data_IF_438747773932
#
_entry.id   IF_438747773932
#
_cell.length_a   1.000
_cell.length_b   1.000
_cell.length_c   1.000
_cell.angle_alpha   90.00
_cell.angle_beta   90.00
_cell.angle_gamma   90.00
#
_symmetry.space_group_name_H-M   'P 1'
#
loop_
_entity.id
_entity.type
_entity.pdbx_description
1 polymer ?
#
# COMPACT_ATOMS: atom_id res chain seq x y z
N UNK A 1 -7.09 -1.65 -5.93
CA UNK A 1 -8.77 -1.85 -5.99
C UNK A 1 -9.35 -0.77 -7.31
N UNK A 2 -9.19 0.41 -7.14
CA UNK A 2 -10.16 1.50 -8.40
C UNK A 2 -9.93 0.73 -9.75
N UNK A 3 -8.98 0.67 -10.12
CA UNK A 3 -9.07 -0.14 -11.77
C UNK A 3 -10.23 -1.63 -12.00
N UNK A 4 -10.06 -2.38 -10.64
CA UNK A 4 -10.39 -3.69 -10.79
C UNK A 4 -12.13 -3.24 -10.33
N UNK A 5 -12.42 -2.14 -9.87
CA UNK A 5 -13.89 -2.10 -9.59
C UNK A 5 -14.46 -1.47 -10.77
N UNK A 6 -13.36 -0.49 -11.60
CA UNK A 6 -14.25 -0.27 -12.82
C UNK A 6 -13.90 -0.79 -14.13
N UNK A 7 -13.09 -2.10 -14.16
CA UNK A 7 -13.21 -2.95 -15.36
C UNK A 7 -14.42 -3.77 -14.72
N UNK A 8 -14.98 -4.27 -13.82
CA UNK A 8 -16.35 -5.59 -13.31
C UNK A 8 -17.32 -4.60 -13.42
N UNK A 9 -17.53 -2.91 -13.21
CA UNK A 9 -18.82 -2.42 -13.34
C UNK A 9 -19.06 -2.33 -15.03
N UNK A 10 -18.06 -1.94 -15.68
CA UNK A 10 -17.83 -2.16 -16.59
C UNK A 10 -18.97 -3.15 -17.70
N UNK A 11 -18.39 -4.24 -16.98
CA UNK A 11 -19.14 -5.98 -17.38
C UNK A 11 -20.41 -6.06 -16.50
N UNK A 12 -21.04 -4.89 -16.51
CA UNK A 12 -22.33 -4.91 -15.19
C UNK A 12 -22.10 -5.58 -13.85
N UNK A 13 -20.73 -5.92 -13.61
CA UNK A 13 -20.98 -6.43 -12.14
C UNK A 13 -21.01 -5.82 -11.00
N UNK A 14 -21.77 -5.86 -9.97
CA UNK A 14 -22.04 -5.13 -8.48
C UNK A 14 -20.92 -5.07 -7.67
N UNK A 15 -19.95 -3.64 -7.38
CA UNK A 15 -18.89 -4.06 -6.72
C UNK A 15 -18.86 -3.08 -5.69
N UNK A 16 -18.84 -3.29 -4.73
CA UNK A 16 -18.19 -2.73 -3.33
C UNK A 16 -16.58 -2.38 -3.39
N UNK A 17 -16.60 -1.49 -2.85
CA UNK A 17 -14.95 -1.29 -1.93
C UNK A 17 -15.20 -1.30 -0.80
N UNK A 18 -14.22 -1.57 0.32
CA UNK A 18 -14.08 -0.96 1.20
C UNK A 18 -12.78 -1.03 1.34
N UNK A 19 -11.73 -0.14 2.19
CA UNK A 19 -10.31 0.37 2.57
C UNK A 19 -10.15 0.08 4.22
N UNK A 20 -9.86 -1.11 4.46
CA UNK A 20 -9.37 -1.78 6.01
C UNK A 20 -8.61 -0.53 6.55
N UNK A 21 -7.65 -0.82 6.17
CA UNK A 21 -6.27 0.08 6.61
C UNK A 21 -6.83 1.55 7.18
N UNK A 22 -7.34 2.29 6.11
CA UNK A 22 -8.29 3.50 6.52
C UNK A 22 -9.31 3.44 7.77
N UNK A 23 -9.82 2.49 7.59
CA UNK A 23 -10.94 1.95 8.40
C UNK A 23 -10.60 1.71 10.16
N UNK A 24 -9.10 0.88 10.16
CA UNK A 24 -7.88 0.54 10.77
C UNK A 24 -7.35 1.88 11.61
N UNK A 25 -7.26 2.37 11.06
CA UNK A 25 -6.53 3.85 11.44
C UNK A 25 -7.70 4.84 11.89
N UNK A 26 -8.55 4.63 11.38
CA UNK A 26 -9.74 5.65 12.24
C UNK A 26 -10.50 4.70 13.10
N UNK A 27 -10.73 3.90 13.72
CA UNK A 27 -11.44 3.22 14.80
C UNK A 27 -10.28 2.71 15.26
N UNK A 28 -8.90 2.07 15.50
CA UNK A 28 -8.31 1.55 16.47
C UNK A 28 -7.78 2.46 17.04
N UNK A 29 -7.45 3.55 15.96
CA UNK A 29 -6.46 4.75 16.67
C UNK A 29 -7.88 5.71 17.66
N UNK A 30 -8.49 5.59 17.91
CA UNK A 30 -9.64 6.67 18.89
C UNK A 30 -9.37 6.58 19.64
N UNK A 31 -9.56 7.84 20.33
CA UNK A 31 -9.33 7.77 22.15
C UNK A 31 -10.07 7.02 22.90
N UNK A 32 -11.28 7.00 22.37
CA UNK A 32 -12.08 5.81 22.52
C UNK A 32 -11.83 4.38 22.91
N UNK A 33 -10.98 3.61 21.65
CA UNK A 33 -10.32 2.14 21.74
C UNK A 33 -8.92 2.59 22.61
N UNK A 34 -8.02 3.05 22.59
CA UNK A 34 -7.20 3.78 23.13
C UNK A 34 -7.26 3.65 24.63
N UNK A 35 -8.42 4.92 24.62
CA UNK A 35 -8.49 4.19 26.32
C UNK A 35 -8.91 3.18 26.81
N UNK A 36 -9.57 2.45 26.42
CA UNK A 36 -9.83 0.52 26.79
C UNK A 36 -8.56 0.33 26.98
N UNK A 37 -7.74 0.12 26.17
CA UNK A 37 -6.34 -0.39 25.40
C UNK A 37 -5.87 0.06 27.06
N UNK A 38 -5.50 1.35 26.73
CA UNK A 38 -4.29 2.08 27.51
C UNK A 38 -4.87 1.54 28.92
N UNK A 39 -6.22 1.64 29.23
CA UNK A 39 -6.31 0.70 30.73
C UNK A 39 -5.89 -0.95 31.42
N UNK A 40 -6.14 -1.70 30.44
CA UNK A 40 -5.73 -3.26 29.92
C UNK A 40 -4.16 -3.01 30.19
N UNK A 41 -3.45 -2.05 29.48
CA UNK A 41 -2.33 -1.86 29.51
C UNK A 41 -1.42 -1.65 30.71
N UNK A 42 -1.98 -0.59 31.62
CA UNK A 42 -2.03 -0.31 32.80
C UNK A 42 -2.36 -1.70 34.29
N UNK A 43 -3.49 -2.25 33.61
CA UNK A 43 -3.39 -3.47 34.37
C UNK A 43 -3.39 -4.41 34.70
N UNK A 44 -2.30 -4.95 33.35
CA UNK A 44 -0.98 -5.95 33.42
C UNK A 44 -0.20 -5.27 33.90
N UNK A 45 0.64 -4.27 33.44
CA UNK A 45 1.78 -3.54 33.96
C UNK A 45 1.79 -3.82 35.14
N UNK A 46 1.19 -3.21 36.29
CA UNK A 46 0.55 -3.45 37.53
C UNK A 46 0.81 -4.60 38.04
N UNK A 47 0.31 -5.74 37.25
CA UNK A 47 0.59 -6.94 37.84
C UNK A 47 2.29 -7.54 37.84
N UNK A 48 2.41 -7.13 36.18
CA UNK A 48 4.16 -7.53 36.68
C UNK A 48 5.08 -6.93 37.36
N UNK A 49 4.64 -5.53 37.55
CA UNK A 49 5.26 -4.94 38.25
C UNK A 49 5.62 -5.04 39.83
N UNK A 50 4.55 -5.83 40.56
CA UNK A 50 4.30 -6.05 41.67
C UNK A 50 4.71 -7.68 41.80
N UNK A 51 5.40 -7.91 40.92
CA UNK A 51 6.16 -9.33 41.09
C UNK A 51 7.79 -9.10 41.63
N UNK A 52 7.79 -10.04 42.66
CA UNK A 52 9.05 -9.66 43.33
C UNK A 52 10.73 -9.95 42.45
N UNK A 53 10.26 -10.43 41.16
CA UNK A 53 10.95 -11.02 40.11
C UNK A 53 10.51 -11.55 39.09
N UNK A 54 10.74 -10.57 37.94
CA UNK A 54 10.31 -11.15 36.65
C UNK A 54 10.64 -12.42 35.95
N UNK A 55 9.87 -13.68 36.23
CA UNK A 55 10.89 -15.06 36.10
C UNK A 55 10.94 -15.61 34.52
N UNK A 56 10.81 -15.13 33.32
CA UNK A 56 11.02 -15.22 32.27
C UNK A 56 11.12 -14.04 31.07
N UNK A 57 12.26 -14.44 30.24
CA UNK A 57 13.20 -13.49 29.07
C UNK A 57 11.10 -12.80 28.57
N UNK A 58 10.23 -13.66 28.59
CA UNK A 58 9.51 -13.27 27.69
C UNK A 58 8.25 -12.22 28.62
N UNK A 59 7.87 -12.42 30.03
CA UNK A 59 7.43 -11.27 30.76
C UNK A 59 8.76 -10.26 31.25
N UNK A 60 9.39 -10.60 31.25
CA UNK A 60 10.68 -9.22 30.83
C UNK A 60 10.83 -8.44 29.71
N UNK A 61 10.30 -9.12 28.33
CA UNK A 61 10.06 -8.24 27.41
C UNK A 61 8.48 -7.95 27.23
N UNK A 62 8.06 -8.40 27.79
CA UNK A 62 6.44 -7.81 27.91
C UNK A 62 6.25 -6.71 29.18
N UNK A 63 7.43 -6.88 30.01
CA UNK A 63 6.74 -5.71 30.48
C UNK A 63 8.02 -4.11 29.68
N UNK A 64 9.00 -4.88 29.56
CA UNK A 64 9.35 -3.36 28.67
C UNK A 64 8.58 -2.68 27.89
N UNK A 65 7.96 -3.29 27.04
CA UNK A 65 7.19 -2.85 25.62
C UNK A 65 5.58 -2.73 26.36
N UNK A 66 5.18 -2.89 27.23
CA UNK A 66 4.36 -2.37 28.24
C UNK A 66 4.69 -0.58 28.96
N UNK A 67 5.83 -0.48 28.90
CA UNK A 67 6.20 0.73 29.68
C UNK A 67 5.91 2.05 28.81
N UNK A 68 6.32 2.22 27.28
CA UNK A 68 5.72 3.32 26.74
C UNK A 68 4.24 3.60 26.96
N UNK A 69 3.17 2.26 26.46
CA UNK A 69 2.29 2.79 26.94
C UNK A 69 1.51 2.80 28.29
N UNK A 70 2.00 2.65 29.26
CA UNK A 70 1.55 3.11 30.36
C UNK A 70 2.33 4.75 30.74
N UNK A 71 3.28 5.39 30.21
CA UNK A 71 3.54 6.33 30.39
C UNK A 71 2.71 7.87 29.49
N UNK A 72 3.12 7.17 28.41
CA UNK A 72 2.23 8.32 27.34
C UNK A 72 1.38 7.91 26.84
N UNK A 73 0.42 7.40 27.52
CA UNK A 73 -0.99 6.50 27.42
C UNK A 73 -1.85 7.94 27.12
N UNK A 74 -2.04 8.48 28.23
CA UNK A 74 -2.95 9.57 28.17
C UNK A 74 -2.78 10.79 27.51
N UNK A 75 -1.14 10.99 27.54
CA UNK A 75 -1.35 12.00 26.80
C UNK A 75 -1.42 11.92 25.40
N UNK A 76 -1.27 10.25 24.91
CA UNK A 76 -2.09 10.20 23.37
C UNK A 76 -3.32 10.21 23.47
N UNK A 77 -3.89 9.67 24.37
CA UNK A 77 -5.22 9.98 24.46
C UNK A 77 -5.88 11.03 24.45
N UNK A 78 -5.54 12.12 24.67
CA UNK A 78 -5.62 13.38 24.86
C UNK A 78 -5.34 14.23 23.42
N UNK A 79 -4.51 13.75 22.93
CA UNK A 79 -4.19 14.60 21.44
C UNK A 79 -4.37 13.65 20.44
N UNK A 80 -4.69 12.59 20.08
CA UNK A 80 -4.75 11.54 19.07
C UNK A 80 -5.96 12.38 17.93
N UNK A 81 -7.39 12.76 18.19
CA UNK A 81 -8.40 12.87 17.88
C UNK A 81 -7.89 14.67 16.52
N UNK A 82 -7.30 15.32 18.13
CA UNK A 82 -6.39 16.71 16.92
C UNK A 82 -5.68 16.57 16.06
N UNK A 83 -4.72 15.52 16.24
CA UNK A 83 -3.62 15.11 15.80
C UNK A 83 -4.17 14.10 14.44
N UNK A 84 -5.03 14.14 14.34
CA UNK A 84 -5.97 13.49 13.20
C UNK A 84 -6.96 14.51 12.56
N UNK A 85 -7.19 15.72 13.30
CA UNK A 85 -8.16 16.18 12.44
C UNK A 85 -7.00 17.38 12.03
N UNK A 86 -5.92 17.64 12.50
CA UNK A 86 -5.10 18.49 11.98
C UNK A 86 -4.01 18.13 11.01
N UNK A 87 -3.76 16.75 11.28
CA UNK A 87 -3.28 15.95 9.52
C UNK A 87 -3.87 15.95 8.59
N UNK A 88 -5.44 15.80 8.90
CA UNK A 88 -6.73 16.16 7.61
C UNK A 88 -6.81 17.04 6.98
N UNK A 89 -7.06 18.30 7.90
CA UNK A 89 -6.63 19.47 7.30
C UNK A 89 -5.64 20.52 7.05
N UNK A 90 -4.46 19.50 6.41
CA UNK A 90 -3.64 20.22 6.00
C UNK A 90 -3.60 20.92 5.16
N UNK A 91 -3.88 22.62 4.72
CA UNK A 91 -4.61 23.04 3.42
C UNK A 91 -3.21 23.36 2.60
N UNK A 92 -2.00 23.09 3.26
CA UNK A 92 -0.79 23.68 2.92
C UNK A 92 0.26 22.41 1.95
N UNK A 93 0.00 22.23 0.40
CA UNK A 93 0.82 20.99 0.18
C UNK A 93 2.33 20.90 0.13
N UNK A 94 2.82 21.59 0.54
CA UNK A 94 4.11 22.61 0.77
C UNK A 94 4.67 22.23 2.17
N UNK A 95 5.40 20.44 1.65
CA UNK A 95 6.00 19.97 2.36
C UNK A 95 7.23 21.00 3.13
N UNK A 96 7.72 21.62 2.26
CA UNK A 96 8.37 22.95 2.81
C UNK A 96 8.38 24.12 3.98
N UNK A 97 6.76 23.20 4.39
CA UNK A 97 6.72 23.70 5.87
C UNK A 97 7.08 22.55 6.61
N UNK A 98 8.44 22.01 6.77
CA UNK A 98 9.11 21.23 7.76
C UNK A 98 9.34 22.04 9.00
N UNK A 99 9.52 23.09 8.87
CA UNK A 99 9.37 23.62 10.37
C UNK A 99 8.46 24.32 11.31
N UNK A 100 7.23 23.43 10.39
CA UNK A 100 5.84 23.59 11.19
C UNK A 100 5.83 22.39 12.41
N UNK A 101 6.35 23.04 13.43
CA UNK A 101 6.83 22.37 14.67
C UNK A 101 5.66 22.09 15.49
N UNK A 102 4.36 22.09 15.28
CA UNK A 102 2.93 21.81 15.68
C UNK A 102 2.61 20.44 14.37
N UNK A 103 2.35 20.53 13.41
CA UNK A 103 2.25 19.22 12.30
C UNK A 103 3.30 18.24 12.92
N UNK A 104 4.58 18.54 13.10
CA UNK A 104 5.75 17.40 13.28
C UNK A 104 5.12 16.66 14.59
N UNK A 105 4.82 17.87 15.64
CA UNK A 105 3.94 16.77 16.87
C UNK A 105 2.67 16.39 16.40
N UNK A 106 1.93 16.45 16.10
CA UNK A 106 0.62 15.97 15.27
C UNK A 106 0.78 14.68 15.31
N UNK A 107 2.35 14.68 14.07
CA UNK A 107 2.57 13.05 13.29
C UNK A 107 3.42 12.32 13.98
N UNK A 108 4.06 13.28 15.59
CA UNK A 108 4.52 12.46 16.47
C UNK A 108 3.76 11.65 17.40
N UNK A 109 2.29 12.29 17.64
CA UNK A 109 1.26 11.33 18.57
C UNK A 109 0.61 10.61 17.54
N UNK A 110 0.58 10.67 16.24
CA UNK A 110 -0.05 9.99 15.10
C UNK A 110 0.79 8.56 15.20
N UNK A 111 2.17 8.65 14.84
CA UNK A 111 3.19 7.74 15.21
C UNK A 111 3.22 6.72 16.02
N UNK A 112 3.20 7.64 17.26
CA UNK A 112 3.41 7.34 18.27
C UNK A 112 1.98 6.27 19.03
N UNK A 113 0.75 6.46 18.07
CA UNK A 113 -0.36 5.54 18.64
C UNK A 113 -0.33 4.27 17.93
N UNK A 114 0.63 4.01 16.51
CA UNK A 114 0.79 3.30 15.81
C UNK A 114 1.15 2.63 16.84
N UNK A 115 2.34 2.76 17.15
CA UNK A 115 3.28 1.97 17.72
C UNK A 115 3.00 1.21 18.86
N UNK A 116 1.92 1.86 19.47
CA UNK A 116 1.32 1.73 20.93
C UNK A 116 0.48 0.39 20.93
N UNK A 117 -0.41 0.22 19.24
CA UNK A 117 -1.47 -0.53 18.76
C UNK A 117 -0.64 -1.98 18.62
N UNK A 118 0.38 -1.43 17.93
CA UNK A 118 1.15 -2.77 16.70
C UNK A 118 2.47 -3.52 18.11
N UNK A 119 2.90 -2.76 18.99
CA UNK A 119 4.11 -3.10 19.82
C UNK A 119 3.22 -3.59 21.08
N UNK A 120 2.44 -4.00 21.85
CA UNK A 120 1.55 -3.91 23.31
C UNK A 120 1.42 -5.49 23.43
N UNK A 121 2.52 -5.73 23.88
CA UNK A 121 1.86 -8.01 23.97
C UNK A 121 0.68 -8.14 24.08
N UNK A 122 0.09 -7.72 24.99
CA UNK A 122 -1.63 -7.71 25.57
C UNK A 122 -2.45 -7.63 24.27
N UNK A 123 -2.28 -6.94 23.02
CA UNK A 123 -2.75 -6.50 21.82
C UNK A 123 -1.86 -7.73 20.74
N UNK A 124 -0.88 -8.09 21.00
CA UNK A 124 -0.13 -9.05 19.67
C UNK A 124 0.82 -9.78 20.61
N UNK A 125 0.51 -10.67 21.01
CA UNK A 125 1.24 -11.87 22.15
C UNK A 125 2.70 -12.39 20.71
N UNK A 126 2.08 -12.29 19.52
CA UNK A 126 2.82 -13.12 18.55
C UNK A 126 3.63 -12.24 17.23
N UNK A 127 3.72 -10.78 17.37
CA UNK A 127 3.90 -9.91 16.51
C UNK A 127 5.23 -8.65 16.90
N UNK A 128 6.24 -8.39 15.85
CA UNK A 128 7.60 -7.33 15.77
C UNK A 128 7.19 -7.06 14.15
N UNK A 129 7.67 -6.41 13.49
CA UNK A 129 7.90 -4.55 13.95
C UNK A 129 7.22 -3.31 13.29
N UNK A 130 7.22 -2.28 13.54
CA UNK A 130 6.25 -1.30 12.72
C UNK A 130 7.49 -0.08 12.95
N UNK A 131 8.67 -0.26 12.60
CA UNK A 131 9.47 0.43 11.99
C UNK A 131 10.85 0.16 11.45
N UNK A 132 11.23 -1.15 11.77
CA UNK A 132 12.94 -1.80 10.90
C UNK A 132 12.09 -2.51 9.69
N UNK A 133 12.46 -2.53 8.61
CA UNK A 133 11.96 -3.19 7.24
C UNK A 133 12.96 -4.34 7.07
N UNK A 134 13.58 -4.84 8.21
CA UNK A 134 14.63 -6.16 7.98
C UNK A 134 14.30 -7.35 8.64
N UNK A 135 13.70 -7.23 9.40
CA UNK A 135 13.44 -8.85 10.14
C UNK A 135 11.49 -9.14 10.61
N UNK A 136 10.94 -9.04 9.87
CA UNK A 136 9.43 -9.80 10.43
C UNK A 136 9.46 -11.13 9.24
N UNK A 137 9.59 -11.98 10.30
CA UNK A 137 9.01 -13.33 10.33
C UNK A 137 8.20 -14.01 10.38
N UNK A 138 7.33 -13.58 9.30
CA UNK A 138 6.40 -14.26 9.28
C UNK A 138 6.77 -15.79 9.13
N UNK A 139 5.81 -16.34 9.80
CA UNK A 139 5.53 -17.94 9.64
C UNK A 139 4.15 -18.10 9.06
N UNK A 140 3.78 -19.33 8.75
CA UNK A 140 3.01 -20.43 8.42
C UNK A 140 2.11 -20.96 9.66
N UNK A 141 3.20 -20.68 10.97
CA UNK A 141 2.55 -21.16 12.19
C UNK A 141 2.13 -20.11 13.71
N UNK A 142 2.81 -18.90 12.94
CA UNK A 142 1.77 -17.66 13.55
C UNK A 142 0.82 -17.36 13.00
N UNK A 143 0.51 -17.62 11.49
CA UNK A 143 -0.85 -17.37 11.25
C UNK A 143 -2.16 -18.80 11.55
N UNK A 144 -1.46 -19.63 11.72
CA UNK A 144 -2.47 -20.50 12.45
C UNK A 144 -2.51 -20.71 14.11
N UNK A 145 -1.64 -19.82 14.24
CA UNK A 145 -1.94 -19.59 16.17
C UNK A 145 -2.66 -18.44 15.93
N UNK A 146 -2.77 -17.15 15.48
CA UNK A 146 -3.70 -16.20 15.66
C UNK A 146 -5.19 -16.74 15.02
N UNK A 147 -4.83 -18.06 14.18
CA UNK A 147 -6.14 -18.30 13.49
C UNK A 147 -7.17 -19.08 14.69
N UNK A 148 -6.29 -19.87 15.70
CA UNK A 148 -6.50 -20.12 16.28
C UNK A 148 -7.21 -20.02 17.89
N UNK A 149 -6.51 -18.78 17.59
CA UNK A 149 -6.60 -17.53 18.98
C UNK A 149 -6.90 -16.24 18.52
N UNK A 150 -8.51 -16.48 17.74
CA UNK A 150 -8.95 -15.13 17.46
C UNK A 150 -8.78 -13.80 18.18
N UNK A 151 -9.02 -14.03 19.09
CA UNK A 151 -9.69 -13.48 20.53
C UNK A 151 -8.52 -12.29 21.20
N UNK A 152 -6.86 -12.83 20.86
CA UNK A 152 -5.67 -12.11 20.94
C UNK A 152 -5.78 -11.33 19.89
N UNK A 153 -6.36 -11.31 18.87
CA UNK A 153 -6.11 -10.35 17.96
C UNK A 153 -7.11 -9.22 17.95
N UNK A 154 -6.48 -8.15 18.26
CA UNK A 154 -7.44 -6.06 17.92
C UNK A 154 -8.55 -6.80 16.54
N UNK A 155 -7.65 -7.10 15.77
CA UNK A 155 -8.32 -7.71 14.48
C UNK A 155 -9.56 -8.11 14.07
N UNK A 156 -9.94 -8.76 14.95
CA UNK A 156 -10.79 -10.12 15.01
C UNK A 156 -12.09 -9.51 15.41
N UNK A 157 -12.25 -9.06 16.50
CA UNK A 157 -13.54 -7.64 16.53
C UNK A 157 -13.84 -7.00 15.66
N UNK A 158 -12.29 -5.90 15.45
CA UNK A 158 -12.78 -4.89 13.96
C UNK A 158 -13.43 -5.55 13.26
N UNK A 159 -13.12 -6.65 12.90
CA UNK A 159 -13.31 -7.44 11.17
C UNK A 159 -14.87 -8.07 11.58
N UNK A 160 -15.46 -8.43 12.97
CA UNK A 160 -17.00 -8.61 13.35
C UNK A 160 -17.66 -7.52 13.59
N UNK A 161 -17.10 -6.32 13.91
CA UNK A 161 -17.73 -4.96 13.69
C UNK A 161 -18.02 -3.73 12.53
N UNK A 162 -16.87 -3.90 11.86
CA UNK A 162 -16.96 -3.22 10.54
C UNK A 162 -16.89 -4.16 9.18
N UNK A 163 -16.71 -5.36 9.09
CA UNK A 163 -16.45 -5.79 8.03
C UNK A 163 -17.94 -7.00 7.86
N UNK A 164 -18.34 -8.00 9.04
CA UNK A 164 -19.56 -8.96 8.57
C UNK A 164 -20.90 -8.01 8.75
N UNK A 165 -21.17 -6.71 9.23
CA UNK A 165 -22.44 -6.18 8.73
C UNK A 165 -22.63 -6.03 7.10
N UNK A 166 -21.29 -5.44 6.54
CA UNK A 166 -20.88 -5.33 5.03
C UNK A 166 -21.83 -6.27 4.58
N UNK A 167 -21.03 -7.51 4.89
CA UNK A 167 -21.15 -9.07 4.50
C UNK A 167 -22.62 -8.87 4.31
N UNK A 168 -23.34 -9.29 5.32
CA UNK A 168 -24.64 -9.59 5.76
C UNK A 168 -25.37 -8.64 4.72
N UNK A 169 -25.19 -7.52 4.76
CA UNK A 169 -26.21 -6.59 4.13
C UNK A 169 -25.69 -6.24 2.47
N UNK A 170 -24.67 -6.23 1.97
CA UNK A 170 -24.60 -6.41 0.92
C UNK A 170 -24.19 -8.31 -0.34
N UNK A 171 -24.64 -9.13 0.65
CA UNK A 171 -24.80 -10.51 0.08
C UNK A 171 -23.97 -10.73 -1.09
N UNK A 172 -22.03 -10.54 -0.66
CA UNK A 172 -21.43 -10.79 -2.00
C UNK A 172 -20.74 -12.10 -2.50
N UNK A 173 -21.55 -12.93 -3.57
CA UNK A 173 -20.69 -13.91 -4.18
C UNK A 173 -19.23 -14.09 -4.10
N UNK A 174 -18.73 -13.29 -4.02
CA UNK A 174 -16.74 -12.97 -4.29
C UNK A 174 -16.95 -12.31 -2.97
N UNK A 175 -15.50 -12.08 -2.56
CA UNK A 175 -14.25 -11.49 -1.10
C UNK A 175 -13.29 -11.01 -2.08
N UNK A 176 -12.62 -9.98 -2.71
CA UNK A 176 -11.48 -9.86 -2.95
C UNK A 176 -10.76 -9.43 -1.88
N UNK A 177 -9.65 -9.59 -1.44
CA UNK A 177 -8.64 -8.92 -0.44
C UNK A 177 -7.54 -9.19 -1.36
N UNK A 178 -7.16 -7.20 -0.97
CA UNK A 178 -5.51 -7.12 -1.49
C UNK A 178 -4.74 -6.92 -0.56
N UNK A 179 -3.79 -8.07 -0.63
CA UNK A 179 -2.61 -8.15 -0.08
C UNK A 179 -1.44 -7.53 -0.65
N UNK A 180 -1.54 -6.03 -0.18
CA UNK A 180 0.09 -5.08 -0.59
C UNK A 180 1.22 -5.15 0.09
N UNK A 181 1.21 -4.99 1.71
CA UNK A 181 2.22 -5.30 2.51
C UNK A 181 2.46 -6.38 3.26
N UNK A 182 3.50 -6.36 3.54
CA UNK A 182 3.73 -8.00 4.18
C UNK A 182 3.49 -8.03 5.79
N UNK A 183 3.25 -7.04 6.67
CA UNK A 183 2.85 -6.63 7.56
C UNK A 183 1.26 -7.53 7.49
N UNK A 184 0.54 -7.65 6.53
CA UNK A 184 -0.80 -7.39 6.34
C UNK A 184 -0.94 -9.04 6.12
N UNK A 185 -0.10 -9.74 5.74
CA UNK A 185 -0.02 -11.24 5.97
C UNK A 185 -1.22 -12.29 7.19
N UNK A 186 -0.70 -11.75 8.41
CA UNK A 186 -1.38 -11.84 9.62
C UNK A 186 -3.11 -11.67 9.67
N UNK A 187 -3.30 -10.36 9.51
CA UNK A 187 -4.98 -10.26 9.70
C UNK A 187 -5.98 -10.23 8.41
N UNK A 188 -4.66 -10.17 7.17
CA UNK A 188 -5.67 -11.12 5.75
C UNK A 188 -5.78 -12.42 6.03
N UNK A 189 -5.07 -13.42 6.69
CA UNK A 189 -5.15 -14.45 6.52
C UNK A 189 -6.46 -15.15 8.00
N UNK A 190 -6.46 -13.84 9.16
CA UNK A 190 -7.64 -14.15 10.22
C UNK A 190 -8.70 -13.74 9.24
N UNK A 191 -8.92 -12.68 8.61
CA UNK A 191 -10.17 -12.50 8.34
C UNK A 191 -10.78 -13.37 7.06
N UNK A 192 -9.82 -13.53 6.18
CA UNK A 192 -10.40 -14.84 5.51
C UNK A 192 -10.44 -15.74 5.77
N UNK A 193 -10.12 -16.49 7.00
CA UNK A 193 -10.32 -17.52 7.77
C UNK A 193 -11.80 -17.64 8.12
N UNK A 194 -11.85 -16.34 9.29
CA UNK A 194 -13.24 -15.76 9.83
C UNK A 194 -14.72 -15.80 8.82
N UNK A 195 -13.85 -15.30 7.65
CA UNK A 195 -15.26 -14.95 6.62
C UNK A 195 -15.47 -16.52 6.20
N UNK A 196 -14.57 -17.49 5.81
CA UNK A 196 -14.85 -18.75 5.40
C UNK A 196 -15.96 -19.15 6.50
N UNK A 197 -15.72 -19.25 7.40
CA UNK A 197 -16.24 -19.92 8.86
C UNK A 197 -17.53 -19.44 8.67
N UNK A 198 -18.10 -18.22 8.68
CA UNK A 198 -18.87 -17.47 9.34
C UNK A 198 -20.02 -17.27 7.87
N UNK A 199 -19.45 -17.03 6.83
CA UNK A 199 -20.00 -17.05 5.45
C UNK A 199 -19.76 -18.06 4.41
N UNK A 200 -19.87 -19.23 4.71
CA UNK A 200 -19.19 -20.44 3.82
C UNK A 200 -19.34 -20.28 2.14
N UNK A 201 -20.63 -19.64 1.72
CA UNK A 201 -21.27 -19.38 0.60
C UNK A 201 -20.30 -17.97 -0.27
N UNK A 202 -19.85 -17.40 0.61
CA UNK A 202 -18.92 -16.36 0.09
C UNK A 202 -17.34 -16.91 -0.31
N UNK A 203 -17.27 -16.93 -1.69
CA UNK A 203 -16.05 -17.13 -2.53
C UNK A 203 -15.12 -16.09 -1.84
N UNK A 204 -14.11 -16.36 -1.14
CA UNK A 204 -12.64 -15.23 -0.53
C UNK A 204 -11.35 -15.64 -1.67
N UNK A 205 -10.91 -15.04 -2.16
CA UNK A 205 -9.80 -14.88 -2.90
C UNK A 205 -8.70 -13.59 -2.48
N UNK A 206 -7.75 -14.23 -2.36
CA UNK A 206 -6.41 -13.26 -1.95
C UNK A 206 -5.76 -12.80 -3.20
N UNK A 207 -4.91 -11.57 -3.78
CA UNK A 207 -4.08 -11.01 -4.56
C UNK A 207 -3.42 -9.78 -3.77
N UNK A 208 -2.50 -9.64 -4.69
CA UNK A 208 -2.10 -8.42 -4.64
C UNK A 208 -0.32 -8.32 -4.72
N UNK A 209 0.26 -7.64 -4.52
CA UNK A 209 2.15 -7.72 -4.09
C UNK A 209 2.59 -9.04 -3.73
N UNK A 210 2.25 -8.70 -2.65
CA UNK A 210 2.74 -9.84 -1.79
C UNK A 210 2.15 -11.59 -2.07
N UNK A 211 1.12 -11.90 -2.70
CA UNK A 211 0.79 -13.23 -3.33
C UNK A 211 1.66 -12.81 -4.51
N UNK A 212 1.81 -12.35 -5.27
CA UNK A 212 2.66 -12.27 -6.70
C UNK A 212 4.20 -11.81 -6.33
N UNK A 213 4.71 -12.13 -5.17
CA UNK A 213 6.15 -12.07 -4.84
C UNK A 213 6.31 -13.40 -4.38
N UNK A 214 5.18 -14.07 -3.34
CA UNK A 214 5.74 -15.26 -2.55
C UNK A 214 4.70 -16.27 -3.26
N UNK A 215 4.33 -16.45 -4.60
CA UNK A 215 3.40 -17.40 -4.82
C UNK A 215 4.33 -18.84 -5.04
N UNK A 216 6.03 -18.61 -5.20
CA UNK A 216 6.49 -20.31 -5.27
C UNK A 216 6.47 -20.94 -3.59
N UNK A 217 6.56 -20.06 -2.68
CA UNK A 217 6.84 -20.57 -1.11
C UNK A 217 5.03 -20.41 -1.11
N UNK A 218 3.78 -20.06 -1.04
CA UNK A 218 2.45 -20.24 -0.87
C UNK A 218 2.57 -21.88 -1.68
N UNK A 219 3.09 -21.94 -2.95
CA UNK A 219 2.70 -23.16 -3.36
C UNK A 219 2.95 -24.42 -2.85
N UNK A 220 3.79 -24.14 -1.65
CA UNK A 220 4.26 -25.79 -0.86
C UNK A 220 3.32 -25.45 0.84
N UNK A 221 3.12 -24.14 0.95
CA UNK A 221 2.05 -24.19 2.10
C UNK A 221 0.57 -24.97 1.95
N UNK A 222 0.34 -25.89 1.97
CA UNK A 222 -0.90 -26.57 1.43
C UNK A 222 -1.96 -26.40 2.46
N UNK A 223 -2.03 -25.96 3.62
CA UNK A 223 -2.63 -25.17 5.03
C UNK A 223 -3.11 -23.86 4.83
N UNK A 224 -2.51 -22.86 3.90
CA UNK A 224 -2.82 -21.16 3.41
C UNK A 224 -4.35 -21.50 3.12
N UNK A 225 -4.65 -23.27 2.15
CA UNK A 225 -5.97 -22.63 1.01
C UNK A 225 -6.61 -23.52 2.00
N UNK A 226 -6.67 -24.09 3.21
CA UNK A 226 -7.93 -24.03 4.21
C UNK A 226 -8.83 -22.36 4.63
N UNK A 227 -7.86 -21.80 4.77
CA UNK A 227 -8.38 -20.36 4.80
C UNK A 227 -8.83 -19.24 3.88
N UNK A 228 -8.35 -19.85 2.67
CA UNK A 228 -8.93 -19.12 1.51
C UNK A 228 -9.85 -20.14 0.35
N UNK A 229 -10.19 -19.49 -1.07
CA UNK A 229 -10.87 -20.84 -2.07
C UNK A 229 -9.58 -20.63 -2.80
N UNK A 230 -9.01 -19.31 -3.69
CA UNK A 230 -8.03 -18.89 -4.39
C UNK A 230 -7.02 -17.78 -4.29
N UNK A 231 -5.96 -17.96 -4.46
CA UNK A 231 -5.04 -16.44 -4.66
C UNK A 231 -4.82 -16.35 -6.33
N UNK A 232 -4.73 -15.13 -6.46
CA UNK A 232 -4.84 -14.14 -7.61
C UNK A 232 -3.70 -13.28 -8.06
N UNK A 233 -2.50 -14.41 -8.82
CA UNK A 233 -1.12 -13.75 -9.02
C UNK A 233 -0.97 -12.82 -9.96
N UNK A 234 -0.39 -11.77 -9.67
CA UNK A 234 -0.22 -10.96 -10.79
C UNK A 234 -1.50 -10.03 -11.09
N UNK A 235 -1.34 -9.47 -13.00
CA UNK A 235 -2.63 -8.51 -12.46
C UNK A 235 -4.39 -9.12 -12.41
N UNK A 236 -4.84 -8.80 -11.88
CA UNK A 236 -6.48 -9.28 -10.94
C UNK A 236 -7.77 -9.05 -11.93
N UNK A 237 -7.12 -7.99 -13.23
CA UNK A 237 -8.59 -7.75 -13.82
C UNK A 237 -8.86 -9.24 -14.70
N UNK A 238 -8.65 -9.80 -15.51
CA UNK A 238 -8.91 -11.21 -16.17
C UNK A 238 -9.42 -11.52 -15.30
N UNK A 239 -8.58 -12.14 -13.94
CA UNK A 239 -9.04 -13.08 -13.23
C UNK A 239 -10.36 -13.30 -12.59
N UNK A 240 -10.70 -11.96 -12.16
CA UNK A 240 -11.81 -11.10 -11.31
C UNK A 240 -13.12 -11.43 -11.98
N UNK A 241 -12.58 -10.87 -13.42
CA UNK A 241 -13.84 -10.86 -14.27
C UNK A 241 -13.96 -12.17 -14.65
N UNK A 242 -13.08 -12.90 -15.11
CA UNK A 242 -13.69 -14.51 -15.72
C UNK A 242 -14.08 -15.73 -14.26
N UNK A 243 -13.67 -14.73 -13.24
CA UNK A 243 -14.45 -15.61 -11.87
C UNK A 243 -15.76 -14.81 -11.59
N UNK A 244 -15.66 -13.52 -11.86
CA UNK A 244 -17.54 -13.36 -11.74
C UNK A 244 -18.25 -13.25 -12.58
N UNK A 245 -17.73 -13.78 -14.27
CA UNK A 245 -18.91 -14.17 -15.08
C UNK A 245 -18.97 -15.76 -14.97
N UNK A 246 -18.68 -16.74 -14.14
CA UNK A 246 -18.82 -17.47 -13.58
C UNK A 246 -19.54 -18.20 -12.42
N UNK A 247 -19.66 -17.21 -11.69
CA UNK A 247 -20.85 -17.23 -10.45
C UNK A 247 -22.56 -17.67 -10.96
N UNK A 248 -23.19 -16.85 -11.43
CA UNK A 248 -24.10 -17.60 -11.73
C UNK A 248 -24.48 -18.84 -12.01
N UNK A 249 -23.49 -19.65 -12.00
CA UNK A 249 -23.80 -21.37 -12.62
C UNK A 249 -23.67 -22.40 -11.07
N UNK A 250 -23.42 -21.90 -10.40
CA UNK A 250 -23.03 -22.26 -9.27
C UNK A 250 -21.75 -23.55 -9.43
N UNK A 251 -21.24 -23.14 -10.29
CA UNK A 251 -19.89 -24.35 -10.29
C UNK A 251 -18.60 -23.86 -11.22
N UNK A 252 -17.87 -23.21 -10.17
CA UNK A 252 -16.59 -22.37 -10.89
C UNK A 252 -15.57 -23.20 -11.73
N UNK A 253 -15.38 -22.95 -12.98
CA UNK A 253 -14.22 -23.79 -13.33
C UNK A 253 -12.88 -22.89 -13.51
N UNK A 254 -12.52 -23.24 -12.46
CA UNK A 254 -10.93 -22.37 -12.42
C UNK A 254 -9.76 -22.71 -13.06
N UNK A 255 -10.07 -23.72 -13.78
CA UNK A 255 -9.11 -24.19 -14.92
C UNK A 255 -9.20 -23.10 -15.89
N UNK A 256 -10.35 -22.38 -16.18
CA UNK A 256 -10.38 -21.67 -17.08
C UNK A 256 -10.42 -19.72 -16.61
N UNK A 257 -10.12 -19.42 -15.21
CA UNK A 257 -9.82 -18.47 -14.62
C UNK A 257 -8.41 -18.19 -15.07
N UNK A 258 -7.52 -16.95 -15.71
CA UNK A 258 -6.37 -17.15 -15.72
C UNK A 258 -5.72 -16.42 -14.28
N UNK A 259 -4.52 -16.32 -13.90
CA UNK A 259 -3.75 -15.99 -13.35
C UNK A 259 -3.58 -16.56 -11.56
N UNK A 260 -4.79 -17.51 -11.33
CA UNK A 260 -5.62 -17.95 -9.95
C UNK A 260 -4.35 -19.45 -9.78
N UNK A 261 -4.04 -19.39 -8.42
CA UNK A 261 -3.73 -20.95 -7.77
C UNK A 261 -4.77 -21.70 -6.62
N UNK A 262 -4.68 -22.58 -6.92
CA UNK A 262 -6.36 -22.84 -6.18
C UNK A 262 -5.45 -24.30 -5.45
N UNK A 263 -6.63 -25.25 -4.66
CA UNK A 263 -6.32 -26.37 -4.17
C UNK A 263 -7.64 -27.32 -4.69
N UNK A 264 -7.28 -28.21 -4.98
CA UNK A 264 -8.19 -29.76 -5.29
C UNK A 264 -7.69 -30.57 -4.49
N UNK A 265 -6.95 -31.65 -5.14
CA UNK A 265 -6.49 -32.94 -4.20
C UNK A 265 -4.89 -32.26 -4.24
N UNK A 266 -4.19 -31.43 -4.58
CA UNK A 266 -2.95 -30.68 -4.70
C UNK A 266 -3.21 -29.03 -5.22
N UNK A 267 -2.43 -28.33 -5.01
CA UNK A 267 -2.42 -27.02 -5.36
C UNK A 267 -2.00 -27.07 -6.70
N UNK A 268 -2.71 -26.74 -7.68
CA UNK A 268 -2.42 -25.99 -9.03
C UNK A 268 -2.52 -24.54 -9.08
N UNK A 269 -1.49 -23.92 -10.06
CA UNK A 269 -1.43 -22.69 -10.47
C UNK A 269 -1.74 -22.78 -11.68
N UNK A 270 -2.52 -21.98 -12.12
CA UNK A 270 -2.79 -22.11 -13.50
C UNK A 270 -1.69 -21.68 -14.29
N UNK A 271 -1.59 -22.49 -15.16
CA UNK A 271 -0.40 -22.05 -16.26
C UNK A 271 -0.63 -20.93 -17.49
N UNK A 272 -1.96 -20.28 -17.64
CA UNK A 272 -2.53 -19.28 -18.15
C UNK A 272 -2.15 -17.73 -17.37
N UNK A 273 -0.99 -17.25 -17.68
CA UNK A 273 -0.63 -16.20 -16.95
C UNK A 273 -1.22 -14.83 -18.08
N UNK A 274 -2.02 -14.06 -17.60
CA UNK A 274 -2.57 -12.87 -18.74
C UNK A 274 -1.77 -11.57 -18.11
N UNK A 275 -1.73 -10.82 -19.11
CA UNK A 275 -1.28 -9.37 -18.66
C UNK A 275 -2.08 -8.38 -19.09
N UNK A 276 -2.96 -7.63 -18.03
CA UNK A 276 -3.90 -7.22 -18.43
C UNK A 276 -4.17 -6.35 -19.66
N UNK A 277 -4.58 -5.51 -20.27
CA UNK A 277 -4.37 -4.81 -21.65
C UNK A 277 -4.77 -3.12 -21.05
N UNK A 278 -3.98 -2.22 -20.74
CA UNK A 278 -4.15 -1.17 -19.61
C UNK A 278 -4.39 0.00 -20.72
N UNK A 279 -4.28 -0.42 -21.53
CA UNK A 279 -4.75 1.12 -22.67
C UNK A 279 -6.21 0.93 -23.02
N UNK A 280 -7.17 -0.27 -22.52
CA UNK A 280 -8.17 -0.55 -22.75
C UNK A 280 -8.78 -0.24 -21.07
N UNK A 281 -7.94 0.08 -20.30
CA UNK A 281 -8.34 0.14 -18.92
C UNK A 281 -9.68 1.22 -18.75
N UNK A 282 -10.54 1.41 -18.09
CA UNK A 282 -11.66 2.63 -17.81
C UNK A 282 -10.71 3.12 -17.14
N UNK A 283 -11.01 4.74 -16.66
CA UNK A 283 -10.59 5.56 -15.58
C UNK A 283 -10.77 4.61 -14.16
N UNK A 284 -9.90 4.69 -13.56
CA UNK A 284 -10.37 3.97 -11.72
C UNK A 284 -11.53 4.55 -11.36
N UNK A 285 -12.32 3.29 -10.99
CA UNK A 285 -13.32 3.95 -9.87
C UNK A 285 -13.43 4.14 -8.43
N UNK A 286 -13.16 5.14 -7.75
CA UNK A 286 -13.09 5.57 -6.11
C UNK A 286 -14.69 5.95 -5.51
N UNK A 287 -15.60 5.62 -6.46
CA UNK A 287 -17.40 5.92 -5.92
C UNK A 287 -17.21 5.05 -4.66
N UNK A 288 -16.66 3.90 -4.13
CA UNK A 288 -17.02 2.72 -3.17
C UNK A 288 -15.94 3.66 -1.67
N UNK A 289 -14.78 4.74 -2.18
CA UNK A 289 -14.03 5.01 -0.72
C UNK A 289 -14.11 6.09 -0.06
N UNK A 290 -14.09 6.25 0.99
CA UNK A 290 -14.53 7.55 1.58
C UNK A 290 -13.15 8.50 1.84
N UNK A 291 -13.28 9.49 0.19
CA UNK A 291 -12.11 9.90 -0.26
C UNK A 291 -11.88 11.06 0.73
N UNK A 292 -12.42 11.92 1.26
CA UNK A 292 -12.44 12.77 2.33
C UNK A 292 -11.87 12.31 3.56
N UNK A 293 -12.32 11.23 3.98
CA UNK A 293 -11.21 10.30 5.23
C UNK A 293 -9.99 10.72 5.28
N UNK A 294 -9.12 10.49 4.03
CA UNK A 294 -7.58 10.07 3.96
C UNK A 294 -6.42 11.26 4.71
N UNK A 295 -5.90 10.76 5.53
CA UNK A 295 -5.23 11.98 5.98
C UNK A 295 -4.29 12.78 5.09
N UNK A 296 -5.07 13.22 3.92
CA UNK A 296 -3.55 13.96 2.94
C UNK A 296 -4.34 15.39 2.77
N UNK A 297 -4.59 16.25 3.77
CA UNK A 297 -4.79 17.38 3.55
C UNK A 297 -6.08 17.94 3.09
N UNK A 298 -6.05 17.70 1.14
CA UNK A 298 -7.00 17.40 0.43
C UNK A 298 -7.04 16.72 -0.30
N UNK A 299 -8.34 16.28 -0.85
CA UNK A 299 -8.63 14.99 -1.55
C UNK A 299 -7.88 15.26 -3.13
N UNK A 300 -6.91 13.85 -2.49
CA UNK A 300 -5.85 13.40 -3.94
C UNK A 300 -6.20 12.15 -4.19
N UNK A 301 -5.86 11.89 -5.76
CA UNK A 301 -6.24 10.54 -6.35
C UNK A 301 -4.91 10.13 -6.79
N UNK A 302 -5.18 8.85 -6.69
CA UNK A 302 -3.64 8.16 -6.95
C UNK A 302 -3.90 8.05 -8.55
N UNK A 303 -3.23 7.97 -9.71
CA UNK A 303 -3.39 7.25 -11.07
C UNK A 303 -2.32 6.55 -11.22
N UNK A 304 -2.47 5.42 -12.26
CA UNK A 304 -1.62 4.81 -12.38
C UNK A 304 -1.31 4.89 -14.30
N UNK A 305 -0.90 5.54 -14.83
CA UNK A 305 0.39 5.70 -15.85
C UNK A 305 0.51 4.60 -16.85
N UNK A 306 0.83 3.50 -16.23
CA UNK A 306 1.72 2.49 -16.83
C UNK A 306 1.70 1.33 -15.79
N UNK A 307 2.27 0.23 -15.89
CA UNK A 307 2.59 -1.28 -15.13
C UNK A 307 3.99 -1.80 -15.17
N UNK A 308 4.70 -2.09 -14.61
CA UNK A 308 6.43 -2.23 -14.36
C UNK A 308 6.93 -1.31 -14.47
N UNK A 309 8.09 -1.57 -14.68
CA UNK A 309 9.21 -0.49 -14.74
C UNK A 309 9.66 -0.42 -16.57
N UNK A 310 10.10 0.25 -17.08
CA UNK A 310 10.48 0.51 -18.52
C UNK A 310 11.90 0.17 -18.50
N UNK A 311 12.45 0.30 -17.34
CA UNK A 311 14.03 0.05 -17.17
C UNK A 311 14.01 -1.27 -16.57
N UNK A 312 13.58 -1.96 -15.47
CA UNK A 312 13.07 -3.27 -15.32
C UNK A 312 14.77 -3.92 -14.64
N UNK A 313 15.70 -3.30 -14.64
CA UNK A 313 17.16 -4.20 -14.30
C UNK A 313 17.66 -3.82 -13.34
N UNK A 314 17.00 -2.98 -11.94
CA UNK A 314 17.98 -2.39 -10.80
C UNK A 314 17.62 -3.53 -10.26
N UNK A 315 18.94 -4.15 -9.48
CA UNK A 315 19.43 -5.43 -8.98
C UNK A 315 18.95 -5.56 -7.31
N UNK A 316 18.02 -4.39 -6.91
CA UNK A 316 17.65 -4.57 -5.66
C UNK A 316 15.58 -4.57 -5.49
N UNK A 317 15.74 -4.63 -6.85
CA UNK A 317 13.94 -4.45 -6.97
C UNK A 317 13.09 -5.65 -7.29
N UNK A 318 12.37 -5.49 -6.73
CA UNK A 318 11.29 -6.78 -6.58
C UNK A 318 9.86 -7.37 -7.76
N UNK A 319 10.10 -5.83 -8.39
CA UNK A 319 8.66 -5.27 -9.06
C UNK A 319 9.45 -5.79 -10.69
N UNK A 320 10.37 -6.06 -10.68
CA UNK A 320 10.77 -7.12 -11.69
C UNK A 320 10.33 -8.50 -12.11
N UNK A 321 9.65 -9.04 -10.58
CA UNK A 321 9.36 -10.21 -10.40
C UNK A 321 7.83 -10.35 -10.28
N UNK A 322 7.23 -9.27 -9.66
CA UNK A 322 6.12 -8.93 -9.13
C UNK A 322 5.13 -8.90 -10.17
N UNK A 323 5.68 -7.41 -11.44
CA UNK A 323 5.19 -7.18 -12.39
C UNK A 323 5.81 -7.10 -13.82
N UNK A 324 6.21 -8.27 -14.18
CA UNK A 324 6.96 -8.65 -15.65
C UNK A 324 6.01 -7.78 -16.57
N UNK A 325 7.04 -7.15 -17.29
CA UNK A 325 7.07 -6.53 -18.41
C UNK A 325 6.36 -5.38 -18.25
N UNK A 326 6.38 -4.33 -19.05
CA UNK A 326 6.32 -2.35 -19.31
C UNK A 326 4.91 -2.45 -20.09
N UNK A 327 4.04 -1.90 -19.44
CA UNK A 327 2.66 -1.31 -20.41
C UNK A 327 2.55 -0.24 -20.08
N UNK A 328 1.66 0.52 -20.91
CA UNK A 328 1.60 1.90 -20.78
C UNK A 328 0.61 2.36 -21.82
N UNK A 329 -0.31 3.21 -20.91
CA UNK A 329 -1.53 4.08 -21.71
C UNK A 329 -0.61 5.35 -22.41
N UNK A 330 -1.33 5.92 -23.21
CA UNK A 330 -1.16 6.53 -24.56
C UNK A 330 -1.38 8.07 -23.38
N UNK A 331 -0.50 9.18 -23.74
CA UNK A 331 -0.63 10.60 -22.56
C UNK A 331 -1.46 10.94 -23.14
N UNK A 332 -2.37 10.91 -24.31
CA UNK A 332 -3.79 11.32 -24.93
C UNK A 332 -4.42 10.77 -23.85
N UNK A 333 -4.80 9.32 -23.62
CA UNK A 333 -5.75 8.23 -23.09
C UNK A 333 -5.43 8.63 -21.29
N UNK A 334 -4.03 9.12 -20.78
CA UNK A 334 -3.73 9.40 -19.37
C UNK A 334 -4.48 11.46 -18.93
N UNK A 335 -4.79 12.13 -20.00
CA UNK A 335 -5.12 13.09 -19.88
C UNK A 335 -6.40 13.09 -20.20
N UNK A 336 -7.01 12.22 -20.64
CA UNK A 336 -8.43 11.69 -20.46
C UNK A 336 -9.64 11.49 -19.60
N UNK A 337 -8.06 10.50 -18.98
CA UNK A 337 -8.65 9.80 -17.82
C UNK A 337 -8.65 10.93 -16.74
N UNK A 338 -7.41 11.58 -16.55
CA UNK A 338 -7.45 12.80 -15.59
C UNK A 338 -8.31 13.88 -15.43
N UNK A 339 -8.74 14.45 -16.65
CA UNK A 339 -10.30 15.17 -16.99
C UNK A 339 -11.28 14.77 -16.51
N UNK A 340 -11.51 13.25 -16.61
CA UNK A 340 -12.93 12.53 -16.14
C UNK A 340 -12.60 12.37 -15.06
N UNK A 341 -11.84 11.89 -14.17
CA UNK A 341 -11.58 12.05 -12.42
C UNK A 341 -11.74 13.61 -11.95
N UNK A 342 -11.06 13.83 -13.04
CA UNK A 342 -10.98 15.97 -11.66
C UNK A 342 -12.55 16.27 -11.60
N UNK A 343 -13.18 16.11 -12.87
CA UNK A 343 -14.66 16.23 -12.96
C UNK A 343 -15.54 15.86 -11.87
N UNK A 344 -15.16 14.02 -11.96
CA UNK A 344 -16.23 13.36 -11.41
C UNK A 344 -15.81 13.43 -9.95
N UNK A 345 -14.89 13.84 -9.17
CA UNK A 345 -14.00 13.47 -7.81
C UNK A 345 -13.99 15.06 -7.32
N UNK A 346 -14.45 15.61 -7.96
CA UNK A 346 -14.46 17.77 -7.76
C UNK A 346 -12.76 17.47 -7.31
N UNK A 347 -11.59 17.22 -7.88
CA UNK A 347 -10.03 17.29 -7.46
C UNK A 347 -9.22 18.15 -8.50
N UNK A 348 -7.98 18.33 -8.38
CA UNK A 348 -7.38 19.27 -8.80
C UNK A 348 -5.70 18.20 -8.55
N UNK A 349 -6.40 17.33 -7.75
CA UNK A 349 -4.65 16.81 -7.32
C UNK A 349 -4.53 15.19 -7.40
N UNK A 350 -3.66 15.16 -8.27
CA UNK A 350 -2.87 13.69 -8.51
C UNK A 350 -1.66 13.34 -8.38
N UNK A 351 -1.73 11.95 -7.76
CA UNK A 351 -0.20 11.21 -7.69
C UNK A 351 -0.36 10.69 -9.05
N UNK A 352 0.81 10.30 -9.45
CA UNK A 352 0.84 9.43 -10.91
C UNK A 352 1.94 7.68 -10.38
N UNK A 353 1.20 7.29 -9.82
CA UNK A 353 2.01 5.99 -8.77
C UNK A 353 2.02 5.16 -9.84
N UNK A 354 3.32 5.12 -10.98
CA UNK A 354 4.07 4.45 -11.95
C UNK A 354 5.56 3.88 -11.15
N UNK A 355 5.92 2.85 -11.15
CA UNK A 355 7.02 2.26 -10.36
C UNK A 355 8.54 3.32 -11.34
N UNK A 356 8.44 3.71 -12.25
CA UNK A 356 9.53 5.13 -13.37
C UNK A 356 8.44 5.79 -14.39
N UNK A 357 8.46 6.61 -14.53
CA UNK A 357 7.94 6.93 -15.76
C UNK A 357 8.99 7.78 -16.56
N UNK A 358 9.02 7.37 -17.55
CA UNK A 358 10.33 8.00 -18.59
C UNK A 358 10.45 9.37 -18.65
N UNK A 359 11.24 10.27 -18.71
CA UNK A 359 11.47 11.95 -19.22
C UNK A 359 10.85 12.40 -20.17
N UNK A 360 10.40 11.45 -21.36
CA UNK A 360 10.23 11.57 -22.61
C UNK A 360 8.63 11.68 -22.22
N UNK A 361 8.41 10.40 -21.59
CA UNK A 361 6.94 10.20 -21.38
C UNK A 361 5.85 11.35 -20.16
N UNK A 362 6.55 12.09 -18.96
CA UNK A 362 6.24 12.69 -18.42
C UNK A 362 6.21 13.95 -18.97
N UNK A 363 6.99 14.58 -20.04
CA UNK A 363 6.60 15.52 -21.00
C UNK A 363 5.81 15.58 -22.00
N UNK A 364 5.40 14.27 -22.55
CA UNK A 364 4.20 14.30 -23.38
C UNK A 364 2.68 14.00 -22.58
N UNK A 365 2.78 13.83 -21.13
CA UNK A 365 1.62 13.90 -20.30
C UNK A 365 1.17 15.26 -20.36
N UNK A 366 2.07 16.34 -19.73
CA UNK A 366 2.75 17.53 -19.78
C UNK A 366 1.86 18.49 -20.82
N UNK A 367 1.91 18.02 -21.89
CA UNK A 367 1.66 18.54 -23.37
C UNK A 367 0.25 18.21 -23.66
N UNK A 368 -0.53 17.14 -23.32
CA UNK A 368 -2.31 17.12 -23.68
C UNK A 368 -2.92 17.19 -22.41
N UNK A 369 -2.15 17.76 -21.31
CA UNK A 369 -2.51 18.39 -20.13
C UNK A 369 -2.89 19.74 -20.42
N UNK A 370 -1.76 20.23 -20.85
CA UNK A 370 -2.24 21.67 -21.60
C UNK A 370 -2.83 21.78 -23.15
N UNK A 371 -2.99 20.98 -23.87
CA UNK A 371 -3.82 20.83 -24.64
C UNK A 371 -5.26 20.84 -24.62
N UNK A 372 -5.16 20.36 -23.48
CA UNK A 372 -7.30 19.88 -23.04
C UNK A 372 -7.41 21.44 -22.01
N UNK A 373 -6.60 22.13 -21.44
CA UNK A 373 -6.43 23.03 -20.62
C UNK A 373 -6.70 22.63 -19.32
N UNK A 374 -6.61 21.43 -18.57
CA UNK A 374 -6.82 20.99 -17.55
C UNK A 374 -5.93 21.70 -16.62
N UNK A 375 -6.71 22.07 -15.45
CA UNK A 375 -6.51 22.86 -14.42
C UNK A 375 -6.54 22.20 -13.29
N UNK A 376 -5.30 21.33 -13.42
CA UNK A 376 -4.79 20.25 -11.58
C UNK A 376 -3.40 19.87 -11.63
N UNK A 377 -3.00 19.91 -10.75
CA UNK A 377 -1.20 19.66 -9.85
C UNK A 377 -1.53 18.38 -9.72
N UNK A 378 0.17 17.90 -9.87
CA UNK A 378 0.28 16.42 -10.39
C UNK A 378 1.76 16.41 -10.15
N UNK A 379 2.14 15.16 -9.58
CA UNK A 379 3.45 14.34 -9.23
C UNK A 379 3.67 13.35 -9.66
N UNK A 380 5.28 12.68 -9.84
CA UNK A 380 5.44 11.34 -10.41
C UNK A 380 7.02 11.05 -9.91
N UNK A 381 6.85 9.45 -9.97
CA UNK A 381 8.28 9.20 -10.06
C UNK A 381 8.64 8.96 -11.44
N UNK A 382 10.41 9.37 -11.57
CA UNK A 382 10.89 9.44 -12.63
C UNK A 382 12.25 9.30 -12.47
N UNK A 383 12.67 8.99 -13.69
CA UNK A 383 14.45 8.49 -13.20
C UNK A 383 15.36 9.64 -13.82
N UNK A 384 17.12 9.65 -13.59
CA UNK A 384 18.17 10.14 -14.76
C UNK A 384 18.36 9.63 -15.80
N UNK A 385 17.55 9.18 -16.44
CA UNK A 385 17.90 8.92 -18.21
C UNK A 385 17.57 10.00 -18.91
N UNK A 386 17.68 10.03 -20.29
CA UNK A 386 18.03 10.57 -21.45
C UNK A 386 16.48 11.49 -21.56
N UNK A 387 16.74 12.58 -22.19
CA UNK A 387 15.32 13.21 -22.53
C UNK A 387 14.77 14.38 -21.41
N UNK A 388 15.63 14.79 -20.26
CA UNK A 388 15.60 16.05 -19.90
C UNK A 388 16.66 17.44 -20.47
N UNK A 389 15.25 18.36 -20.30
CA UNK A 389 15.68 19.87 -21.01
C UNK A 389 15.01 20.88 -20.52
N UNK A 390 15.64 21.95 -20.14
CA UNK A 390 15.17 23.16 -19.53
C UNK A 390 13.78 23.78 -19.76
N UNK A 391 13.37 23.63 -21.62
CA UNK A 391 12.24 23.63 -21.84
C UNK A 391 11.09 22.07 -21.92
N UNK A 392 11.59 21.29 -21.64
CA UNK A 392 10.50 20.22 -21.24
C UNK A 392 9.89 20.47 -19.77
N UNK A 393 11.12 20.72 -18.91
CA UNK A 393 10.98 20.97 -17.06
C UNK A 393 10.05 22.27 -17.08
N UNK A 394 10.45 23.11 -17.80
CA UNK A 394 9.27 24.42 -17.85
C UNK A 394 8.11 24.13 -18.53
N UNK A 395 7.32 23.16 -19.93
CA UNK A 395 6.08 22.46 -20.34
C UNK A 395 5.74 21.86 -18.81
N UNK A 396 6.54 20.87 -18.28
CA UNK A 396 6.16 20.09 -17.43
C UNK A 396 5.19 21.02 -15.96
N UNK A 397 6.45 21.86 -15.41
CA UNK A 397 5.75 22.88 -14.27
C UNK A 397 4.63 23.60 -15.06
N UNK A 398 4.30 24.13 -16.47
CA UNK A 398 3.20 24.60 -16.41
C UNK A 398 2.39 23.74 -16.71
N UNK A 399 2.57 22.62 -17.25
CA UNK A 399 0.99 21.60 -16.79
C UNK A 399 0.54 21.32 -15.52
N UNK A 400 1.40 22.11 -14.28
CA UNK A 400 0.78 21.64 -12.86
C UNK A 400 1.80 20.71 -12.46
N UNK A 401 2.72 20.32 -13.00
CA UNK A 401 3.74 19.61 -12.37
C UNK A 401 4.22 19.85 -11.28
N UNK A 402 3.97 19.78 -9.75
CA UNK A 402 4.86 20.79 -8.67
C UNK A 402 5.96 19.81 -7.75
N UNK A 403 6.12 18.55 -8.40
CA UNK A 403 7.04 17.80 -7.75
C UNK A 403 7.49 16.47 -9.04
N UNK A 404 8.86 16.45 -8.45
CA UNK A 404 9.46 15.51 -9.40
C UNK A 404 10.32 14.25 -8.25
N UNK A 405 9.70 13.27 -8.09
CA UNK A 405 10.73 12.06 -7.35
C UNK A 405 11.64 11.10 -7.96
N UNK A 406 12.63 11.35 -8.01
CA UNK A 406 13.74 10.32 -8.75
C UNK A 406 14.17 9.23 -7.60
N UNK A 407 14.59 8.73 -8.36
CA UNK A 407 15.15 7.42 -7.94
C UNK A 407 16.61 7.41 -8.09
N UNK A 408 17.20 7.87 -7.29
CA UNK A 408 19.29 8.20 -7.23
C UNK A 408 19.86 7.02 -6.60
N UNK A 409 18.97 6.64 -5.55
CA UNK A 409 19.59 5.48 -4.70
C UNK A 409 21.31 5.65 -3.75
N UNK A 410 22.17 6.07 -4.77
CA UNK A 410 23.44 6.18 -4.18
C UNK A 410 23.61 7.09 -5.54
N UNK A 411 25.05 8.21 -4.72
CA UNK A 411 25.91 9.10 -5.66
C UNK A 411 27.26 8.47 -5.76
N UNK A 412 27.74 7.23 -6.07
CA UNK A 412 28.87 6.41 -5.95
C UNK A 412 28.67 5.87 -7.28
N UNK A 413 29.41 6.23 -8.17
CA UNK A 413 29.62 5.92 -10.02
C UNK A 413 29.62 4.19 -9.71
N UNK A 414 30.24 3.57 -8.73
CA UNK A 414 30.41 1.75 -8.18
C UNK A 414 29.36 1.41 -8.27
N UNK A 415 28.67 2.30 -7.23
CA UNK A 415 27.36 1.04 -6.58
C UNK A 415 26.35 1.61 -7.52
N UNK A 416 26.31 2.46 -8.68
CA UNK A 416 25.23 2.76 -9.48
C UNK A 416 25.31 1.56 -10.76
N UNK A 417 26.60 0.78 -10.60
CA UNK A 417 26.56 -0.18 -11.63
C UNK A 417 26.52 -1.57 -11.25
N UNK A 418 26.80 -1.39 -9.62
CA UNK A 418 27.12 -2.65 -9.11
C UNK A 418 24.97 -2.85 -9.24
N UNK A 419 24.23 -2.08 -8.37
CA UNK A 419 22.94 -1.89 -8.73
C UNK A 419 21.86 -1.94 -9.87
N UNK A 420 23.15 -1.68 -10.79
CA UNK A 420 22.45 -1.59 -12.42
C UNK A 420 21.61 -0.45 -12.97
N UNK A 421 21.79 0.88 -12.50
CA UNK A 421 20.41 2.19 -12.42
C UNK A 421 20.80 2.55 -13.51
N UNK A 422 20.76 2.21 -14.57
CA UNK A 422 21.18 2.78 -15.92
C UNK A 422 21.80 4.15 -16.09
N UNK A 423 22.43 4.95 -15.35
CA UNK A 423 22.40 6.09 -15.69
C UNK A 423 23.77 6.48 -14.76
N UNK A 424 24.35 7.47 -14.75
CA UNK A 424 25.77 7.98 -14.24
C UNK A 424 25.51 9.45 -13.08
N UNK A 425 26.80 9.28 -12.65
CA UNK A 425 27.22 10.69 -11.69
C UNK A 425 26.74 11.84 -12.46
N UNK A 426 27.71 11.82 -13.72
CA UNK A 426 27.37 13.01 -14.59
C UNK A 426 26.08 13.41 -14.88
N UNK A 427 25.13 12.57 -14.98
CA UNK A 427 23.67 12.96 -16.14
C UNK A 427 22.69 13.31 -14.51
N UNK A 428 23.04 12.60 -13.70
CA UNK A 428 22.40 13.16 -12.37
C UNK A 428 22.51 14.71 -11.99
N UNK A 429 24.16 15.09 -12.07
CA UNK A 429 24.67 16.82 -12.37
C UNK A 429 23.96 17.24 -13.13
N UNK A 430 23.77 17.11 -14.57
CA UNK A 430 23.21 17.50 -15.27
C UNK A 430 21.64 17.85 -14.94
N UNK A 431 21.12 16.45 -14.86
CA UNK A 431 19.40 16.86 -15.10
C UNK A 431 19.16 17.67 -13.59
N UNK A 432 19.71 17.99 -12.56
CA UNK A 432 19.87 18.44 -10.93
C UNK A 432 19.98 20.35 -11.43
N UNK A 433 20.86 20.19 -12.29
CA UNK A 433 21.25 21.84 -12.65
C UNK A 433 20.51 22.21 -13.52
N UNK A 434 20.09 21.51 -14.36
CA UNK A 434 18.30 21.74 -15.42
C UNK A 434 17.23 22.30 -14.28
N UNK A 435 16.82 21.40 -13.32
CA UNK A 435 15.72 21.21 -12.45
C UNK A 435 16.38 22.65 -11.32
N UNK A 436 17.57 22.69 -10.86
CA UNK A 436 17.70 24.14 -10.19
C UNK A 436 17.34 25.22 -10.91
N UNK A 437 17.13 25.34 -12.35
CA UNK A 437 17.05 26.56 -13.46
C UNK A 437 15.17 26.34 -13.57
N UNK A 438 14.41 25.55 -12.38
CA UNK A 438 12.56 25.46 -12.18
C UNK A 438 12.59 25.86 -11.53
N UNK A 439 11.70 26.31 -10.66
CA UNK A 439 11.19 25.80 -9.29
C UNK A 439 10.08 24.74 -9.11
N UNK A 440 10.50 23.45 -9.31
CA UNK A 440 10.28 22.32 -9.44
C UNK A 440 10.54 21.65 -8.09
N UNK A 441 10.09 21.33 -7.53
CA UNK A 441 10.41 20.58 -6.25
C UNK A 441 11.17 19.05 -6.41
N UNK A 442 12.27 18.70 -6.02
CA UNK A 442 12.85 17.30 -6.58
C UNK A 442 12.77 16.99 -4.89
N UNK A 443 12.03 15.60 -5.02
CA UNK A 443 12.71 15.30 -4.15
C UNK A 443 13.61 13.65 -4.36
N UNK A 444 14.86 12.96 -3.86
CA UNK A 444 15.70 12.19 -4.10
C UNK A 444 15.66 10.78 -3.48
N UNK A 445 15.65 9.46 -3.58
CA UNK A 445 15.67 8.33 -2.66
C UNK A 445 17.27 8.44 -3.05
N UNK A 446 17.45 7.92 -1.28
CA UNK A 446 18.62 7.71 -1.27
C UNK A 446 18.60 6.38 -0.21
N UNK A 447 19.69 4.74 -0.85
CA UNK A 447 19.78 4.01 -0.20
C UNK A 447 21.35 3.61 0.57
N UNK A 448 21.48 3.51 1.96
CA UNK A 448 23.09 3.74 2.76
C UNK A 448 23.06 2.32 2.76
N UNK A 449 24.10 1.70 2.69
CA UNK A 449 24.62 0.33 2.93
C UNK A 449 24.17 -0.56 2.29
N UNK A 450 24.20 -0.33 0.55
CA UNK A 450 24.45 -1.14 -0.39
C UNK A 450 24.88 -2.37 -0.06
N UNK A 451 25.10 -3.54 -0.55
CA UNK A 451 25.34 -4.70 -0.65
C UNK A 451 26.93 -4.52 -1.56
N UNK A 452 28.10 -4.30 -0.84
CA UNK A 452 29.77 -4.21 -0.95
C UNK A 452 29.98 -2.53 -0.59
N UNK A 453 28.69 -1.55 -0.56
CA UNK A 453 29.27 -0.58 -0.03
C UNK A 453 30.14 -0.24 1.00
N UNK A 454 30.75 0.64 0.81
CA UNK A 454 31.82 1.35 1.75
C UNK A 454 31.75 2.46 2.44
N UNK A 455 32.41 2.68 3.88
CA UNK A 455 31.56 3.94 4.50
C UNK A 455 32.02 5.63 4.09
N UNK A 456 33.09 5.00 3.32
CA UNK A 456 34.08 6.22 2.33
C UNK A 456 33.16 6.52 0.83
N UNK A 457 32.17 5.30 0.47
CA UNK A 457 31.32 5.67 -0.82
C UNK A 457 29.98 6.26 -0.36
N UNK A 458 29.44 5.86 1.04
CA UNK A 458 28.41 5.98 1.49
C UNK A 458 28.50 8.20 1.69
N UNK A 459 29.44 8.43 2.37
CA UNK A 459 30.12 9.95 2.39
C UNK A 459 30.10 10.70 1.12
#
# INVERSE_FOLDING_TARGET
>A
LPVLSSVLKLHNHKVYQLDLNLLAHTKLLSSQFLSLKIEQIKKRFQQLDKQKSISSFAELHEYEKLYDPVTLGDYLIENIDEAKKTIKNINNYRFDEFGNSELLRHWQVFDLANKFLFFSPLLHPYLYQFEDSASCFMSVNQIQDVIKNPDKSIFYNFFQDEVFPLILRKKPQIIGISLTFADQIIPTFLLSSTIKKEFPDCYVTIGGNIISLLWREIKSQDILFDHVNSFVIGDGESALLEMSNQFDKMNINLEKIPNIMYKRKKIVKNNHLVNWNISYSPPPDFSGLPLDDYFVGKRQLVYMTGRGCYWGKCRFCDFSVTKPGYRSKSPKKIAQDLEYLSKTYNTKLFYMADDAIAPTKVWKIAEEILNKNLNIDWWCLTRFDEGWTLNRLKTIKKAGCYRLFFGMESANGRIQRFINKGFTTEKINEVLNLLKKTNLHVHLSSIIGLPSETEKEAK
#
